data_IF_654337367907
#
_entry.id   IF_654337367907
#
_cell.length_a   1.000
_cell.length_b   1.000
_cell.length_c   1.000
_cell.angle_alpha   90.00
_cell.angle_beta   90.00
_cell.angle_gamma   90.00
#
_symmetry.space_group_name_H-M   'P 1'
#
loop_
_entity.id
_entity.type
_entity.pdbx_description
1 polymer ?
#
# COMPACT_ATOMS: atom_id res chain seq x y z
N UNK A 1 -9.01 -7.58 17.53
CA UNK A 1 -7.68 -6.64 16.63
C UNK A 1 -7.58 -5.79 18.04
N UNK A 2 -6.45 -5.29 18.56
CA UNK A 2 -5.94 -4.45 19.95
C UNK A 2 -6.12 -3.05 19.12
N UNK A 3 -6.84 -1.83 19.96
CA UNK A 3 -6.50 -0.74 19.87
C UNK A 3 -5.37 -0.42 19.84
N UNK A 4 -4.70 0.44 19.03
CA UNK A 4 -3.60 0.98 19.41
C UNK A 4 -3.44 2.20 20.86
N UNK A 5 -2.21 1.52 21.78
CA UNK A 5 -1.95 2.17 22.48
C UNK A 5 -1.66 3.73 22.42
N UNK A 6 -0.94 4.25 21.43
CA UNK A 6 -0.57 5.83 21.04
C UNK A 6 -1.55 6.21 20.84
N UNK A 7 -2.77 5.84 20.00
CA UNK A 7 -3.50 6.61 19.62
C UNK A 7 -4.20 7.52 20.97
N UNK A 8 -4.90 8.92 20.75
CA UNK A 8 -5.68 9.05 21.88
C UNK A 8 -6.85 8.71 22.16
N UNK A 9 -7.13 8.27 23.66
CA UNK A 9 -8.35 7.66 23.65
C UNK A 9 -9.88 8.23 23.12
N UNK A 10 -10.02 9.63 22.53
CA UNK A 10 -10.80 9.99 22.04
C UNK A 10 -11.26 9.77 20.51
N UNK A 11 -10.16 9.37 19.90
CA UNK A 11 -10.01 8.44 18.37
C UNK A 11 -9.67 7.29 18.45
N UNK A 12 -10.11 6.43 19.60
CA UNK A 12 -10.26 5.01 19.62
C UNK A 12 -11.99 4.23 19.38
N UNK A 13 -11.82 3.23 18.85
CA UNK A 13 -12.87 2.81 18.77
C UNK A 13 -13.85 1.95 19.80
N UNK A 14 -15.18 2.07 20.40
CA UNK A 14 -15.88 1.44 21.78
C UNK A 14 -15.27 -0.07 21.35
N UNK A 15 -16.01 -0.76 20.28
CA UNK A 15 -15.55 -1.72 19.43
C UNK A 15 -15.02 -2.21 18.11
N UNK A 16 -14.36 -3.08 18.02
CA UNK A 16 -14.18 -3.65 16.58
C UNK A 16 -14.88 -3.27 15.13
N UNK A 17 -14.62 -2.19 14.60
CA UNK A 17 -15.56 -1.39 13.71
C UNK A 17 -16.00 -2.24 12.51
N UNK A 18 -15.21 -3.86 12.37
CA UNK A 18 -15.30 -3.92 11.25
C UNK A 18 -16.34 -5.09 11.59
N UNK A 19 -17.08 -5.48 12.79
CA UNK A 19 -17.27 -6.77 13.41
C UNK A 19 -18.78 -6.50 12.50
N UNK A 20 -19.38 -7.63 11.71
CA UNK A 20 -20.39 -7.16 11.28
C UNK A 20 -20.30 -6.66 9.84
N UNK A 21 -19.39 -6.16 9.23
CA UNK A 21 -19.20 -4.59 8.16
C UNK A 21 -19.30 -5.84 6.50
N UNK A 22 -18.84 -6.66 6.74
CA UNK A 22 -18.81 -7.59 5.27
C UNK A 22 -17.18 -7.38 4.71
N UNK A 23 -16.72 -6.58 5.42
CA UNK A 23 -15.20 -6.46 4.82
C UNK A 23 -14.23 -7.09 6.12
N UNK A 24 -12.93 -7.75 5.08
CA UNK A 24 -12.04 -7.84 5.85
C UNK A 24 -11.09 -6.76 6.98
N UNK A 25 -10.36 -7.07 7.87
CA UNK A 25 -9.74 -5.93 8.27
C UNK A 25 -7.86 -5.96 7.79
N UNK A 26 -8.80 -5.68 6.45
CA UNK A 26 -6.79 -5.43 5.44
C UNK A 26 -6.27 -4.69 6.13
N UNK A 27 -4.45 -5.50 5.97
CA UNK A 27 -3.60 -5.01 6.78
C UNK A 27 -2.83 -4.14 5.73
N UNK A 28 -2.07 -2.50 5.77
CA UNK A 28 -1.62 -1.79 5.26
C UNK A 28 -0.30 -1.92 5.14
N UNK A 29 0.12 -2.61 6.69
CA UNK A 29 1.59 -3.21 6.94
C UNK A 29 1.33 -4.47 7.26
N UNK A 30 1.52 -5.35 6.09
CA UNK A 30 1.67 -7.13 6.44
C UNK A 30 1.96 -7.20 7.60
N UNK A 31 1.09 -8.29 8.29
CA UNK A 31 2.09 -9.53 9.41
C UNK A 31 3.59 -9.93 8.84
N UNK A 32 3.22 -10.78 7.86
CA UNK A 32 4.59 -11.64 7.46
C UNK A 32 5.93 -10.55 7.24
N UNK A 33 5.29 -9.06 6.89
CA UNK A 33 7.15 -8.21 7.18
C UNK A 33 7.16 -7.90 8.19
N UNK A 34 6.80 -8.08 9.53
CA UNK A 34 7.26 -7.77 10.96
C UNK A 34 7.38 -8.94 11.71
N UNK A 35 7.43 -10.25 11.26
CA UNK A 35 8.31 -11.62 11.81
C UNK A 35 9.46 -11.54 12.54
N UNK A 36 10.00 -10.87 12.75
CA UNK A 36 11.41 -10.61 13.10
C UNK A 36 11.50 -10.14 14.86
N UNK A 37 10.42 -9.91 15.22
CA UNK A 37 10.12 -9.34 16.60
C UNK A 37 8.42 -10.00 16.92
N UNK A 38 8.14 -11.12 18.15
CA UNK A 38 6.47 -11.16 18.62
C UNK A 38 5.82 -9.58 18.83
N UNK A 39 6.55 -8.72 19.05
CA UNK A 39 5.95 -6.80 19.29
C UNK A 39 6.10 -6.48 18.02
N UNK A 40 7.21 -6.34 16.90
CA UNK A 40 6.73 -5.69 15.62
C UNK A 40 5.60 -6.41 14.89
N UNK A 41 5.42 -7.45 14.83
CA UNK A 41 4.38 -8.39 14.68
C UNK A 41 2.90 -8.22 15.38
N UNK A 42 3.45 -7.83 16.87
CA UNK A 42 1.69 -7.60 17.61
C UNK A 42 1.09 -6.28 16.69
N UNK A 43 2.31 -5.36 16.77
CA UNK A 43 1.80 -4.07 16.04
C UNK A 43 0.69 -3.86 14.65
N UNK A 44 1.28 -5.29 13.81
CA UNK A 44 0.27 -5.06 12.89
C UNK A 44 -0.85 -5.73 12.88
N UNK A 45 -1.38 -5.89 14.41
CA UNK A 45 -2.83 -6.18 14.39
C UNK A 45 -3.75 -4.85 14.72
N UNK A 46 -2.97 -3.70 15.57
CA UNK A 46 -3.36 -2.86 15.68
C UNK A 46 -4.53 -2.52 14.58
N UNK A 47 -5.65 -1.43 15.50
CA UNK A 47 -7.09 -1.05 14.34
C UNK A 47 -6.59 -0.15 13.22
N UNK A 48 -5.20 1.11 13.79
CA UNK A 48 -4.80 1.82 13.34
C UNK A 48 -4.15 1.22 11.85
N UNK A 49 -3.65 0.18 11.81
CA UNK A 49 -3.40 -0.70 10.31
C UNK A 49 -3.96 -1.61 10.00
N UNK A 50 -5.70 -1.21 10.06
CA UNK A 50 -6.52 -1.97 9.26
C UNK A 50 -7.25 -0.85 8.15
N UNK A 51 -7.42 -1.69 6.96
CA UNK A 51 -8.64 -0.97 6.51
C UNK A 51 -9.54 -1.57 5.83
N UNK A 52 -10.73 -1.45 5.82
CA UNK A 52 -12.43 -2.18 5.36
C UNK A 52 -11.54 -2.88 4.37
N UNK A 53 -11.47 -4.06 3.29
CA UNK A 53 -11.20 -4.68 2.38
C UNK A 53 -12.26 -5.94 2.01
N UNK A 54 -12.50 -5.69 0.76
CA UNK A 54 -13.17 -6.99 0.64
C UNK A 54 -12.36 -8.18 0.55
N UNK A 55 -12.85 -9.20 0.80
CA UNK A 55 -12.09 -10.51 0.78
C UNK A 55 -11.32 -10.76 -0.83
N UNK A 56 -11.92 -10.80 -1.85
CA UNK A 56 -11.41 -10.92 -3.05
C UNK A 56 -10.51 -10.24 -3.61
N UNK A 57 -10.89 -9.02 -2.68
CA UNK A 57 -9.72 -8.05 -3.08
C UNK A 57 -8.01 -8.13 -1.84
N UNK A 58 -8.51 -8.30 -0.78
CA UNK A 58 -7.53 -8.59 0.11
C UNK A 58 -6.47 -9.81 0.05
N UNK A 59 -7.70 -11.19 -0.10
CA UNK A 59 -7.08 -12.67 -0.38
C UNK A 59 -6.55 -12.55 -1.97
N UNK A 60 -6.81 -11.43 -2.70
CA UNK A 60 -6.61 -11.69 -3.96
C UNK A 60 -5.03 -10.79 -4.39
N UNK A 61 -5.76 -9.78 -5.12
CA UNK A 61 -4.44 -8.79 -5.83
C UNK A 61 -3.96 -8.18 -5.13
N UNK A 62 -4.13 -7.81 -3.72
CA UNK A 62 -3.48 -6.86 -2.92
C UNK A 62 -2.20 -8.14 -1.93
N UNK A 63 -2.88 -9.31 -1.63
CA UNK A 63 -1.85 -10.44 -1.22
C UNK A 63 -0.52 -10.74 -2.00
N UNK A 64 -1.00 -10.51 -3.50
CA UNK A 64 0.01 -10.95 -4.83
C UNK A 64 1.18 -10.08 -4.65
N UNK A 65 0.63 -8.64 -5.02
CA UNK A 65 1.75 -7.66 -4.59
C UNK A 65 1.99 -7.58 -3.50
N UNK A 66 2.01 -7.63 -1.86
CA UNK A 66 2.67 -7.78 -1.14
C UNK A 66 3.80 -8.90 -1.07
N UNK A 67 3.64 -10.18 -1.31
CA UNK A 67 4.06 -10.99 -2.40
C UNK A 67 5.24 -10.88 -2.93
N UNK A 68 4.84 -9.82 -4.31
CA UNK A 68 5.92 -9.45 -4.82
C UNK A 68 6.99 -8.08 -3.67
N UNK A 69 6.86 -7.71 -3.55
CA UNK A 69 7.16 -6.91 -2.51
C UNK A 69 8.61 -7.60 -1.83
N UNK A 70 7.68 -8.79 -1.08
CA UNK A 70 8.80 -9.41 -0.49
C UNK A 70 9.87 -10.33 -1.62
N UNK A 71 9.13 -10.64 -3.05
CA UNK A 71 10.05 -11.26 -3.60
C UNK A 71 11.40 -10.04 -4.30
N UNK A 72 11.28 -9.33 -3.99
CA UNK A 72 11.73 -7.98 -4.39
C UNK A 72 13.36 -8.10 -3.91
N UNK A 73 12.92 -7.81 -2.45
CA UNK A 73 13.66 -7.29 -1.71
C UNK A 73 14.91 -8.34 -1.22
N UNK A 74 14.00 -9.50 -1.22
CA UNK A 74 14.69 -10.83 -1.40
C UNK A 74 15.62 -11.35 -2.02
N UNK A 75 15.15 -11.33 -3.02
CA UNK A 75 15.67 -12.01 -4.19
C UNK A 75 17.09 -11.48 -4.52
N UNK A 76 17.41 -10.11 -4.30
CA UNK A 76 18.64 -9.57 -4.98
C UNK A 76 19.13 -8.26 -3.80
N UNK A 77 18.75 -8.59 -2.67
CA UNK A 77 19.22 -7.57 -1.96
C UNK A 77 20.43 -7.79 -1.15
N UNK A 78 20.75 -6.73 -1.77
CA UNK A 78 22.42 -6.99 -0.50
C UNK A 78 22.22 -6.05 0.45
N UNK A 79 23.20 -6.34 1.51
CA UNK A 79 23.24 -5.28 3.02
C UNK A 79 22.54 -3.91 2.96
N UNK A 80 22.64 -3.12 1.68
CA UNK A 80 22.81 -1.85 1.70
C UNK A 80 21.05 -1.71 0.91
N UNK A 81 20.50 -2.47 0.17
CA UNK A 81 19.45 -2.08 -0.71
C UNK A 81 18.04 -2.37 0.21
N UNK A 82 17.48 -0.87 0.02
CA UNK A 82 16.26 -0.55 1.32
C UNK A 82 15.36 -0.74 -0.06
N UNK A 83 13.72 -1.18 0.64
CA UNK A 83 12.46 -0.95 -0.47
C UNK A 83 11.84 0.15 0.64
N UNK A 84 11.44 1.23 0.50
CA UNK A 84 10.19 2.30 1.12
C UNK A 84 9.24 2.11 0.22
N UNK A 85 8.47 1.76 1.37
CA UNK A 85 6.69 1.23 1.24
C UNK A 85 5.48 2.52 1.43
N UNK A 86 5.14 3.04 1.02
CA UNK A 86 3.70 3.47 1.12
C UNK A 86 2.43 3.15 0.81
N UNK A 87 1.46 2.62 1.50
CA UNK A 87 0.34 2.41 1.52
C UNK A 87 -0.78 2.94 1.88
N UNK A 88 -1.72 2.85 1.32
CA UNK A 88 -2.73 3.17 2.06
C UNK A 88 -4.63 3.35 1.06
N UNK A 89 -5.55 3.39 1.81
CA UNK A 89 -6.67 3.43 0.64
C UNK A 89 -7.22 5.20 0.36
N UNK A 90 -8.24 5.20 -0.24
CA UNK A 90 -8.65 6.59 -0.66
C UNK A 90 -9.72 6.66 0.60
N UNK A 91 -9.77 7.67 1.09
CA UNK A 91 -10.55 8.44 1.79
C UNK A 91 -10.92 9.58 1.98
N UNK A 92 -10.53 10.66 1.30
CA UNK A 92 -10.81 11.98 1.53
C UNK A 92 -11.65 12.38 0.49
N UNK A 93 -11.68 12.04 -0.85
CA UNK A 93 -11.80 12.28 -1.75
C UNK A 93 -13.15 11.52 -1.89
N UNK A 94 -14.37 12.41 -2.14
CA UNK A 94 -16.13 12.17 -2.17
C UNK A 94 -16.08 11.18 -3.32
N UNK A 95 -15.75 11.57 -4.31
CA UNK A 95 -15.75 10.17 -5.65
C UNK A 95 -14.93 8.92 -5.63
N UNK A 96 -13.75 8.87 -4.50
CA UNK A 96 -12.90 7.83 -4.18
C UNK A 96 -13.31 7.09 -3.25
N UNK A 97 -14.44 7.73 -2.09
CA UNK A 97 -15.22 6.64 -1.25
C UNK A 97 -15.78 5.66 -1.48
N UNK A 98 -16.07 4.68 -1.79
CA UNK A 98 -16.64 3.53 -1.95
C UNK A 98 -18.07 3.15 -1.29
N UNK A 99 -18.62 3.36 0.51
CA UNK A 99 -19.31 3.88 0.86
C UNK A 99 -18.69 4.11 2.47
N UNK A 100 -19.58 4.76 3.29
CA UNK A 100 -19.55 4.83 4.82
C UNK A 100 -20.33 3.96 5.06
N UNK A 101 -19.81 3.05 6.24
CA UNK A 101 -20.54 2.25 7.10
C UNK A 101 -21.14 3.10 7.78
N UNK A 102 -22.51 2.35 8.71
CA UNK A 102 -23.08 3.36 9.72
C UNK A 102 -22.42 3.99 10.77
N UNK A 103 -22.08 2.62 11.69
CA UNK A 103 -20.44 3.25 12.50
C UNK A 103 -19.63 4.44 12.28
N UNK A 104 -19.48 4.76 10.64
CA UNK A 104 -18.87 5.79 10.67
C UNK A 104 -17.19 5.30 9.71
N UNK A 105 -17.10 4.14 9.61
CA UNK A 105 -16.12 3.49 8.99
C UNK A 105 -16.09 3.70 6.96
N UNK A 106 -15.48 4.67 6.71
CA UNK A 106 -15.37 4.77 5.49
C UNK A 106 -14.28 3.39 4.92
N UNK A 107 -15.15 3.10 3.98
CA UNK A 107 -14.56 1.79 2.69
C UNK A 107 -13.99 2.92 1.65
N UNK A 108 -12.57 2.83 1.37
CA UNK A 108 -11.95 2.93 0.03
C UNK A 108 -12.41 2.62 -1.57
N UNK A 109 -12.47 3.72 -2.19
CA UNK A 109 -13.01 2.77 -3.59
C UNK A 109 -11.57 2.65 -4.43
N UNK A 110 -10.26 2.90 -3.88
CA UNK A 110 -9.06 2.58 -4.30
C UNK A 110 -8.12 2.12 -3.36
N UNK A 111 -7.50 1.33 -3.51
CA UNK A 111 -6.39 1.33 -2.68
C UNK A 111 -4.46 1.73 -3.50
N UNK A 112 -3.57 1.85 -2.83
CA UNK A 112 -2.64 2.39 -3.44
C UNK A 112 -1.29 1.77 -2.91
N UNK A 113 -0.41 1.78 -3.82
CA UNK A 113 1.28 1.54 -3.25
C UNK A 113 2.15 1.94 -3.95
N UNK A 114 3.06 2.99 -3.01
CA UNK A 114 4.20 3.63 -3.46
C UNK A 114 5.24 3.15 -3.21
N UNK A 115 6.27 2.80 -4.13
CA UNK A 115 7.54 1.99 -3.88
C UNK A 115 8.76 2.92 -4.75
N UNK A 116 10.05 3.13 -3.70
CA UNK A 116 11.05 3.42 -3.67
C UNK A 116 11.83 2.51 -3.29
N UNK A 117 12.98 2.03 -4.46
CA UNK A 117 14.33 0.87 -4.39
C UNK A 117 15.17 2.25 -4.31
N UNK A 118 15.99 1.93 -3.32
CA UNK A 118 17.25 2.22 -3.20
C UNK A 118 18.30 1.31 -3.28
N UNK A 119 19.20 0.88 -4.06
CA UNK A 119 20.47 -0.09 -4.51
C UNK A 119 21.36 0.88 -4.80
N UNK A 120 22.61 -0.18 -5.01
CA UNK A 120 24.46 1.00 -5.66
C UNK A 120 23.72 1.15 -6.75
N UNK A 121 22.66 1.08 -7.94
CA UNK A 121 22.29 1.39 -9.24
C UNK A 121 21.91 3.08 -8.44
N UNK A 122 21.38 3.34 -7.90
CA UNK A 122 20.52 5.02 -7.45
C UNK A 122 19.31 4.35 -6.85
N UNK A 123 18.01 5.18 -7.51
CA UNK A 123 17.10 4.99 -6.62
C UNK A 123 16.20 4.42 -8.60
N UNK A 124 15.02 3.82 -7.56
CA UNK A 124 13.81 3.50 -9.24
C UNK A 124 12.57 3.50 -8.08
N UNK A 125 11.51 4.10 -8.66
CA UNK A 125 10.38 4.27 -8.17
C UNK A 125 9.20 3.48 -9.48
N UNK A 126 7.99 3.23 -8.74
CA UNK A 126 6.75 2.75 -8.71
C UNK A 126 5.92 2.81 -8.11
N UNK A 127 4.57 3.04 -8.46
CA UNK A 127 3.40 2.89 -7.87
C UNK A 127 2.38 2.22 -8.39
N UNK A 128 1.29 1.48 -7.48
CA UNK A 128 0.16 0.60 -8.00
C UNK A 128 -1.14 1.35 -7.61
N UNK A 129 -2.08 1.25 -8.80
CA UNK A 129 -3.09 1.74 -8.77
C UNK A 129 -4.39 0.54 -8.14
N UNK A 130 -5.44 0.20 -7.84
CA UNK A 130 -6.03 -0.87 -7.79
C UNK A 130 -7.95 -0.08 -7.34
N UNK A 131 -8.49 -0.75 -8.25
CA UNK A 131 -9.79 -0.36 -7.53
C UNK A 131 -10.56 -1.49 -6.63
N UNK A 132 -10.77 -1.43 -5.48
CA UNK A 132 -11.50 -1.79 -4.85
C UNK A 132 -12.35 -2.97 -4.69
N UNK A 133 -11.98 -3.83 -5.80
CA UNK A 133 -13.08 -5.53 -6.40
C UNK A 133 -12.41 -6.60 -6.67
N UNK A 134 -12.72 -7.43 -6.73
CA UNK A 134 -12.33 -8.54 -7.03
C UNK A 134 -11.69 -8.72 -8.49
N UNK A 135 -10.33 -8.77 -8.46
CA UNK A 135 -9.69 -7.92 -9.39
C UNK A 135 -9.02 -9.53 -10.18
N UNK A 136 -9.17 -9.50 -11.34
CA UNK A 136 -9.25 -11.19 -11.59
C UNK A 136 -7.56 -11.16 -12.78
N UNK A 137 -7.10 -10.15 -12.85
CA UNK A 137 -6.08 -10.08 -13.79
C UNK A 137 -4.60 -10.44 -12.59
N UNK A 138 -4.20 -11.28 -12.85
CA UNK A 138 -3.01 -11.74 -11.83
C UNK A 138 -1.88 -10.94 -12.25
N UNK A 139 -1.81 -10.48 -13.09
CA UNK A 139 -0.67 -9.54 -13.77
C UNK A 139 -0.84 -8.21 -13.24
N UNK A 140 0.83 -7.69 -12.55
CA UNK A 140 0.69 -7.07 -11.37
C UNK A 140 0.95 -5.31 -12.61
N UNK A 141 1.46 -5.73 -13.62
CA UNK A 141 1.87 -4.99 -14.67
C UNK A 141 0.94 -4.20 -15.27
N UNK A 142 -0.72 -4.78 -15.06
CA UNK A 142 -1.66 -3.96 -15.11
C UNK A 142 -2.09 -2.94 -14.34
N UNK A 143 -1.57 -2.87 -12.97
CA UNK A 143 -2.12 -2.20 -12.29
C UNK A 143 -0.57 -0.77 -12.11
N UNK A 144 -0.09 -0.66 -12.97
CA UNK A 144 1.04 0.18 -12.08
C UNK A 144 1.28 1.01 -13.18
N UNK A 145 1.29 2.25 -11.98
CA UNK A 145 1.09 3.72 -13.01
C UNK A 145 2.65 4.38 -12.74
N UNK A 146 3.13 5.90 -12.60
CA UNK A 146 4.13 5.94 -12.30
C UNK A 146 3.81 7.36 -10.83
N UNK A 147 5.12 7.55 -10.20
CA UNK A 147 4.74 8.22 -9.39
C UNK A 147 3.29 9.23 -9.17
N UNK A 148 3.76 10.24 -10.37
CA UNK A 148 3.60 11.68 -10.56
C UNK A 148 1.55 11.57 -10.99
N UNK A 149 2.10 10.33 -11.53
CA UNK A 149 0.07 10.06 -12.09
C UNK A 149 -0.36 9.33 -10.68
N UNK A 150 0.25 8.78 -9.94
CA UNK A 150 -0.48 8.15 -8.17
C UNK A 150 -0.59 9.79 -7.39
N UNK A 151 0.30 10.58 -7.18
CA UNK A 151 0.27 11.94 -6.77
C UNK A 151 -1.24 12.50 -7.16
N UNK A 152 -0.58 12.98 -8.47
CA UNK A 152 -2.37 13.55 -9.18
C UNK A 152 -3.61 12.99 -8.69
N UNK A 153 -3.89 11.49 -8.59
CA UNK A 153 -4.78 10.48 -7.97
C UNK A 153 -5.21 10.51 -6.39
N UNK A 154 -3.89 10.79 -5.89
CA UNK A 154 -4.18 10.71 -4.42
C UNK A 154 -4.09 11.87 -4.05
N UNK A 155 -3.21 13.19 -4.61
CA UNK A 155 -3.17 14.57 -4.09
C UNK A 155 -2.19 14.82 -2.73
N UNK A 156 -1.29 13.07 -2.79
CA UNK A 156 -0.07 13.12 -1.83
C UNK A 156 0.93 13.37 -2.85
N UNK A 157 1.84 13.71 -2.07
CA UNK A 157 3.84 14.20 -2.52
C UNK A 157 4.57 13.00 -1.85
N UNK A 158 5.05 12.20 -2.62
CA UNK A 158 5.79 11.14 -2.59
C UNK A 158 7.34 11.28 -2.77
N UNK A 159 7.84 10.94 -1.71
CA UNK A 159 9.63 10.51 -1.46
C UNK A 159 9.89 11.94 -1.46
N UNK A 160 9.56 13.02 -1.38
CA UNK A 160 9.74 14.64 -1.23
C UNK A 160 10.98 14.91 -0.70
N UNK A 161 11.49 13.81 0.73
CA UNK A 161 12.76 14.17 0.50
C UNK A 161 14.19 13.68 0.10
N UNK A 162 13.51 13.04 -1.38
CA UNK A 162 14.99 13.02 -2.00
C UNK A 162 15.16 14.59 -3.02
N UNK A 163 16.57 14.59 -3.32
CA UNK A 163 16.75 15.80 -4.17
C UNK A 163 16.03 15.80 -5.23
N UNK A 164 15.58 17.35 -5.54
CA UNK A 164 14.34 17.52 -6.76
C UNK A 164 15.28 16.64 -7.82
N UNK A 165 15.91 16.68 -8.04
CA UNK A 165 16.63 16.33 -9.58
C UNK A 165 16.31 14.65 -9.85
N UNK A 166 16.46 14.12 -8.42
CA UNK A 166 16.51 12.49 -8.61
C UNK A 166 15.20 12.19 -8.23
N UNK A 167 14.28 12.69 -7.87
CA UNK A 167 12.81 12.84 -7.06
C UNK A 167 12.10 12.99 -8.72
N UNK A 168 12.06 14.13 -8.96
CA UNK A 168 11.42 14.24 -10.33
C UNK A 168 11.49 13.28 -11.51
N UNK A 169 13.10 12.90 -11.60
CA UNK A 169 13.57 12.01 -12.53
C UNK A 169 12.48 10.43 -12.29
N UNK A 170 12.76 10.02 -11.05
CA UNK A 170 12.22 8.66 -10.67
C UNK A 170 10.77 8.41 -10.97
N UNK A 171 10.19 10.30 -10.34
CA UNK A 171 8.66 9.96 -10.63
C UNK A 171 8.14 9.99 -11.60
N UNK A 172 8.41 10.58 -12.58
CA UNK A 172 8.35 10.91 -14.13
C UNK A 172 8.16 10.12 -15.22
N UNK A 173 8.98 8.60 -14.88
CA UNK A 173 9.35 7.75 -15.91
C UNK A 173 7.86 7.01 -16.67
N UNK A 174 7.73 7.35 -17.78
CA UNK A 174 6.68 6.31 -18.61
C UNK A 174 6.77 5.20 -17.95
N UNK A 175 5.73 4.69 -17.98
CA UNK A 175 4.58 3.64 -16.90
C UNK A 175 5.83 2.21 -17.78
N UNK A 176 6.04 1.90 -18.84
CA UNK A 176 6.40 0.72 -20.02
C UNK A 176 7.97 0.91 -19.38
N UNK A 177 8.61 2.18 -19.36
CA UNK A 177 9.77 2.46 -18.51
C UNK A 177 9.60 1.58 -16.92
N UNK A 178 8.92 1.85 -16.38
CA UNK A 178 8.79 1.64 -14.66
C UNK A 178 8.77 0.60 -14.65
N UNK A 179 7.68 -0.59 -15.84
CA UNK A 179 7.51 -1.83 -15.89
C UNK A 179 8.61 -2.83 -15.79
N UNK A 180 9.44 -2.33 -16.90
CA UNK A 180 11.11 -2.80 -17.18
C UNK A 180 11.72 -3.03 -16.04
N UNK A 181 12.22 -1.81 -15.46
CA UNK A 181 13.04 -1.49 -14.50
C UNK A 181 12.33 -2.24 -13.97
N UNK A 182 11.38 -2.84 -13.37
CA UNK A 182 10.85 -3.87 -12.10
C UNK A 182 10.44 -5.14 -12.78
N UNK A 183 10.49 -5.67 -13.68
CA UNK A 183 10.35 -6.66 -14.04
C UNK A 183 8.88 -7.46 -14.31
N UNK A 184 8.10 -6.26 -14.76
CA UNK A 184 6.46 -6.50 -14.74
C UNK A 184 6.13 -6.25 -16.22
N UNK A 185 7.11 -6.29 -17.17
CA UNK A 185 7.14 -6.62 -18.52
C UNK A 185 5.88 -7.92 -18.72
N UNK A 186 4.98 -8.14 -19.83
CA UNK A 186 4.34 -9.41 -20.36
C UNK A 186 5.66 -9.99 -21.46
#
# INVERSE_FOLDING_TARGET
>A
YPQDPDLPQAYRWETDPFRRSGYDHGHLCPSADRLYSFEANYQTFFLTNMSPQLNAFNAGVWENMESQLRKWITANSSRNDTLYVCKGGTIDKADQVLTTLANGLIVPKYFFCALLMKNSGGYKALGFWFEHKANRDENLGSYVVNIDQLESLTGLDFFCNLPDGTENHVESLPVENVKRAWGLEK
#
